data_IF_138712040667
#
_entry.id   IF_138712040667
#
_cell.length_a   1.000
_cell.length_b   1.000
_cell.length_c   1.000
_cell.angle_alpha   90.00
_cell.angle_beta   90.00
_cell.angle_gamma   90.00
#
_symmetry.space_group_name_H-M   'P 1'
#
loop_
_entity.id
_entity.type
_entity.pdbx_description
1 polymer ?
#
# COMPACT_ATOMS: atom_id res chain seq x y z
N UNK A 1 7.09 4.90 -10.39
CA UNK A 1 8.47 5.70 -10.47
C UNK A 1 9.29 6.57 -10.88
N UNK A 2 9.13 6.45 -12.44
CA UNK A 2 9.74 7.43 -12.79
C UNK A 2 9.08 8.10 -12.61
N UNK A 3 7.79 8.56 -12.72
CA UNK A 3 7.09 10.03 -12.99
C UNK A 3 7.42 11.04 -11.64
N UNK A 4 7.54 10.04 -10.36
CA UNK A 4 8.21 10.54 -9.24
C UNK A 4 9.19 11.34 -9.50
N UNK A 5 10.24 10.15 -9.40
CA UNK A 5 11.64 10.64 -9.94
C UNK A 5 12.15 11.68 -10.74
N UNK A 6 11.54 12.19 -11.79
CA UNK A 6 11.39 13.15 -12.65
C UNK A 6 10.61 14.38 -11.86
N UNK A 7 9.64 14.34 -11.26
CA UNK A 7 8.85 15.57 -10.13
C UNK A 7 10.19 15.87 -9.21
N UNK A 8 10.85 14.98 -8.53
CA UNK A 8 11.29 15.17 -7.26
C UNK A 8 12.99 16.03 -7.76
N UNK A 9 13.39 15.88 -9.58
CA UNK A 9 14.91 16.32 -10.34
C UNK A 9 14.91 17.79 -10.27
N UNK A 10 13.49 18.37 -10.18
CA UNK A 10 13.22 20.20 -10.03
C UNK A 10 13.58 20.95 -11.32
N UNK A 11 13.65 19.94 -12.38
CA UNK A 11 14.43 20.29 -13.82
C UNK A 11 13.14 20.71 -14.22
N UNK A 12 12.50 21.54 -14.66
CA UNK A 12 11.21 22.78 -15.45
C UNK A 12 10.73 21.69 -16.27
N UNK A 13 11.25 20.81 -17.57
CA UNK A 13 10.85 19.68 -18.65
C UNK A 13 10.74 18.29 -18.08
N UNK A 14 11.52 18.20 -16.95
CA UNK A 14 11.24 16.80 -15.89
C UNK A 14 10.17 16.70 -15.65
N UNK A 15 9.84 18.02 -14.97
CA UNK A 15 8.31 18.05 -13.90
C UNK A 15 7.27 18.07 -14.92
N UNK A 16 7.41 19.27 -15.72
CA UNK A 16 6.67 18.82 -16.87
C UNK A 16 5.94 17.16 -17.43
N UNK A 17 6.91 16.55 -17.48
CA UNK A 17 6.97 15.69 -18.45
C UNK A 17 6.35 14.48 -17.62
N UNK A 18 6.46 14.38 -16.13
CA UNK A 18 5.96 13.80 -14.76
C UNK A 18 4.51 14.08 -14.51
N UNK A 19 3.91 15.27 -15.04
CA UNK A 19 2.50 15.47 -15.17
C UNK A 19 2.22 15.03 -16.14
N UNK A 20 2.02 15.22 -17.25
CA UNK A 20 2.03 14.53 -18.43
C UNK A 20 1.76 13.12 -18.68
N UNK A 21 2.38 12.19 -17.85
CA UNK A 21 2.81 11.21 -17.32
C UNK A 21 1.74 10.43 -16.39
N UNK A 22 1.63 11.43 -15.42
CA UNK A 22 0.53 11.39 -14.70
C UNK A 22 -0.95 11.35 -14.82
N UNK A 23 -1.29 12.44 -15.69
CA UNK A 23 -2.65 12.77 -16.47
C UNK A 23 -2.97 11.02 -17.53
N UNK A 24 -1.53 11.04 -18.28
CA UNK A 24 -2.05 9.85 -18.68
C UNK A 24 -1.92 8.41 -17.98
N UNK A 25 -1.52 8.20 -17.11
CA UNK A 25 -1.87 7.13 -15.78
C UNK A 25 -3.28 7.41 -15.45
N UNK A 26 -3.46 8.64 -15.07
CA UNK A 26 -5.27 9.31 -14.27
C UNK A 26 -6.03 8.25 -15.43
N UNK A 27 -6.25 8.78 -16.84
CA UNK A 27 -6.83 8.05 -17.32
C UNK A 27 -7.11 6.54 -17.79
N UNK A 28 -5.80 6.26 -17.92
CA UNK A 28 -5.86 4.55 -17.70
C UNK A 28 -6.50 4.25 -16.65
N UNK A 29 -6.31 4.21 -15.26
CA UNK A 29 -6.56 4.03 -14.09
C UNK A 29 -8.55 3.93 -14.17
N UNK A 30 -8.59 5.51 -14.66
CA UNK A 30 -9.88 5.29 -14.49
C UNK A 30 -10.89 4.78 -15.70
N UNK A 31 -10.37 4.85 -16.77
CA UNK A 31 -10.43 3.65 -18.22
C UNK A 31 -10.79 2.17 -17.78
N UNK A 32 -10.49 1.98 -17.28
CA UNK A 32 -10.04 0.45 -16.11
C UNK A 32 -10.82 -0.14 -14.83
N UNK A 33 -11.26 1.43 -14.77
CA UNK A 33 -12.15 0.92 -12.89
C UNK A 33 -12.96 -0.98 -13.07
N UNK A 34 -13.60 -0.62 -13.79
CA UNK A 34 -14.14 -2.26 -14.07
C UNK A 34 -12.98 -3.03 -14.57
N UNK A 35 -12.24 -3.36 -14.00
CA UNK A 35 -11.16 -4.53 -14.10
C UNK A 35 -10.43 -4.29 -12.59
N UNK A 36 -10.42 -3.23 -12.17
CA UNK A 36 -9.60 -3.57 -10.81
C UNK A 36 -10.55 -3.04 -9.45
N UNK A 37 -11.81 -2.05 -9.80
CA UNK A 37 -12.35 -2.02 -8.58
C UNK A 37 -13.22 -3.04 -8.04
N UNK A 38 -12.60 -3.74 -7.32
CA UNK A 38 -13.35 -5.13 -6.46
C UNK A 38 -14.48 -4.42 -5.61
N UNK A 39 -14.76 -2.71 -5.44
CA UNK A 39 -15.35 -2.44 -4.20
C UNK A 39 -16.94 -2.27 -5.12
N UNK A 40 -17.34 -2.77 -6.46
CA UNK A 40 -18.74 -2.39 -7.12
C UNK A 40 -18.67 -3.91 -7.54
N UNK A 41 -17.50 -4.91 -7.74
CA UNK A 41 -18.00 -6.10 -8.13
C UNK A 41 -18.83 -6.97 -7.09
N UNK A 42 -20.06 -7.69 -7.70
CA UNK A 42 -20.87 -8.64 -7.01
C UNK A 42 -20.06 -9.94 -6.84
N UNK A 43 -20.21 -10.63 -5.88
CA UNK A 43 -19.27 -11.53 -5.25
C UNK A 43 -17.75 -11.72 -5.00
N UNK A 44 -17.14 -10.01 -4.84
CA UNK A 44 -15.98 -10.13 -4.60
C UNK A 44 -15.49 -10.31 -3.33
N UNK A 45 -14.60 -11.54 -2.88
CA UNK A 45 -14.33 -11.91 -1.52
C UNK A 45 -12.15 -12.14 -1.48
N UNK A 46 -12.04 -12.90 -0.46
CA UNK A 46 -10.54 -12.95 -0.27
C UNK A 46 -10.40 -14.30 -1.09
N UNK A 47 -10.88 -15.09 -1.82
CA UNK A 47 -10.62 -15.80 -2.76
C UNK A 47 -10.06 -15.55 -3.94
N UNK A 48 -10.68 -14.26 -4.90
CA UNK A 48 -10.63 -13.68 -5.91
C UNK A 48 -9.02 -13.43 -6.47
N UNK A 49 -8.37 -13.13 -7.41
CA UNK A 49 -7.33 -12.56 -7.90
C UNK A 49 -7.39 -10.89 -7.46
N UNK A 50 -5.88 -11.33 -6.42
CA UNK A 50 -5.64 -9.78 -6.21
C UNK A 50 -4.55 -9.13 -7.20
N UNK A 51 -4.56 -7.61 -7.76
CA UNK A 51 -4.30 -7.06 -8.96
C UNK A 51 -3.45 -6.09 -8.02
N UNK A 52 -2.23 -6.58 -7.40
CA UNK A 52 -1.07 -6.16 -6.46
C UNK A 52 -0.11 -4.64 -7.38
N UNK A 53 -0.15 -4.87 -8.49
CA UNK A 53 0.97 -4.18 -9.34
C UNK A 53 -0.39 -2.93 -9.76
N UNK A 54 -1.05 -3.32 -9.91
CA UNK A 54 -2.20 -1.80 -10.23
C UNK A 54 -3.03 -1.29 -8.84
N UNK A 55 -2.47 -2.02 -7.75
CA UNK A 55 -2.98 -0.97 -6.61
C UNK A 55 -1.92 -0.58 -5.97
N UNK A 56 -0.66 -1.09 -6.24
CA UNK A 56 0.35 -0.08 -6.17
C UNK A 56 0.52 0.96 -6.91
N UNK A 57 0.24 0.86 -8.22
CA UNK A 57 0.20 2.03 -9.49
C UNK A 57 -0.53 3.05 -9.07
N UNK A 58 -1.92 2.44 -8.61
CA UNK A 58 -2.92 3.37 -8.23
C UNK A 58 -2.73 4.32 -6.99
N UNK A 59 -2.05 3.54 -6.15
CA UNK A 59 -1.50 4.23 -5.07
C UNK A 59 -0.33 5.75 -5.04
N UNK A 60 0.58 4.76 -6.09
CA UNK A 60 2.21 5.84 -6.19
C UNK A 60 0.96 6.90 -7.21
N UNK A 61 -0.11 7.02 -7.55
CA UNK A 61 -0.43 7.90 -8.51
C UNK A 61 -1.22 8.79 -7.62
N UNK A 62 -1.99 8.39 -6.46
CA UNK A 62 -2.75 8.99 -5.44
C UNK A 62 -1.62 10.02 -4.55
N UNK A 63 -0.33 9.67 -4.74
CA UNK A 63 0.71 9.97 -3.76
C UNK A 63 1.45 11.00 -4.56
N UNK A 64 1.34 11.06 -5.67
CA UNK A 64 1.86 12.08 -6.54
C UNK A 64 1.06 13.24 -6.72
N UNK A 65 0.14 13.00 -7.03
CA UNK A 65 -1.64 13.90 -6.51
C UNK A 65 -0.87 14.93 -5.48
N UNK A 66 -0.83 14.39 -4.34
CA UNK A 66 -0.69 15.07 -3.11
C UNK A 66 0.78 15.89 -3.34
N UNK A 67 1.70 15.19 -3.77
CA UNK A 67 3.16 15.58 -3.55
C UNK A 67 3.25 17.12 -4.89
N UNK A 68 2.13 16.52 -5.74
CA UNK A 68 2.42 18.03 -6.89
C UNK A 68 1.26 18.93 -6.38
N UNK A 69 0.02 19.12 -5.66
CA UNK A 69 -0.51 19.66 -5.26
C UNK A 69 0.36 20.79 -3.64
N UNK A 70 1.51 19.93 -3.36
CA UNK A 70 1.89 20.86 -1.94
C UNK A 70 2.72 21.81 -2.91
N UNK A 71 2.72 22.47 -3.64
CA UNK A 71 3.91 23.17 -3.99
C UNK A 71 5.18 22.96 -4.32
N UNK A 72 6.14 21.32 -4.41
CA UNK A 72 7.06 21.07 -4.07
C UNK A 72 7.61 20.69 -3.18
N UNK A 73 7.62 21.51 -1.69
CA UNK A 73 8.38 21.40 -0.47
C UNK A 73 8.01 20.31 0.11
N UNK A 74 8.65 19.67 -0.29
CA UNK A 74 8.88 18.24 1.03
C UNK A 74 9.02 18.08 2.43
N UNK A 75 7.99 18.66 2.93
CA UNK A 75 7.96 19.41 3.85
C UNK A 75 6.86 18.37 4.64
N UNK A 76 7.33 17.14 5.12
CA UNK A 76 6.75 16.28 5.60
C UNK A 76 5.84 16.57 6.29
N UNK A 77 5.07 17.56 6.89
CA UNK A 77 4.34 18.55 7.84
C UNK A 77 3.18 18.81 6.81
N UNK A 78 2.51 17.81 6.04
CA UNK A 78 1.38 17.83 5.30
C UNK A 78 0.16 18.31 6.13
N UNK A 79 -0.74 19.06 6.25
CA UNK A 79 -2.04 18.89 6.08
C UNK A 79 -2.30 18.78 4.23
N UNK A 80 -2.23 17.78 3.98
CA UNK A 80 -2.38 16.96 2.35
C UNK A 80 -3.88 17.01 2.22
N UNK A 81 -4.19 18.14 1.12
CA UNK A 81 -4.76 18.86 0.11
C UNK A 81 -4.91 17.21 -0.69
N UNK A 82 -6.07 16.63 -0.96
CA UNK A 82 -6.11 16.15 -2.04
C UNK A 82 -7.80 16.30 -2.87
N UNK A 83 -7.74 16.08 -4.03
CA UNK A 83 -8.73 16.08 -4.77
C UNK A 83 -10.02 15.50 -4.23
N UNK A 84 -11.10 16.08 -4.65
CA UNK A 84 -12.38 14.79 -4.39
C UNK A 84 -12.18 13.81 -5.57
N UNK A 85 -11.91 13.99 -6.20
CA UNK A 85 -11.57 12.43 -7.53
C UNK A 85 -10.76 11.62 -7.12
N UNK A 86 -9.66 11.84 -6.77
CA UNK A 86 -8.43 11.29 -6.18
C UNK A 86 -9.16 10.84 -4.51
N UNK A 87 -9.58 11.37 -3.91
CA UNK A 87 -10.65 10.98 -2.74
C UNK A 87 -11.31 9.58 -2.91
N UNK A 88 -12.22 9.85 -4.10
CA UNK A 88 -13.00 8.57 -4.67
C UNK A 88 -12.68 7.55 -5.04
N UNK A 89 -11.10 7.70 -5.86
CA UNK A 89 -10.48 6.77 -6.05
C UNK A 89 -9.83 6.09 -4.97
N UNK A 90 -8.87 7.05 -3.98
CA UNK A 90 -8.57 6.00 -2.56
C UNK A 90 -9.55 5.46 -1.71
N UNK A 91 -10.67 6.10 -1.69
CA UNK A 91 -12.18 5.47 -0.89
C UNK A 91 -12.46 3.79 -1.97
N UNK A 92 -12.53 3.96 -3.00
CA UNK A 92 -12.45 2.88 -3.85
C UNK A 92 -11.63 1.48 -3.89
N UNK A 93 -10.13 1.86 -3.88
CA UNK A 93 -8.87 1.34 -3.40
C UNK A 93 -8.88 0.90 -2.02
N UNK A 94 -9.55 1.39 -1.18
CA UNK A 94 -9.26 0.83 0.06
C UNK A 94 -10.68 -0.02 0.50
N UNK A 95 -11.64 -0.05 -0.51
CA UNK A 95 -12.99 -0.47 -0.46
C UNK A 95 -12.56 -1.67 -0.94
N UNK A 96 -12.30 -1.87 -2.41
CA UNK A 96 -11.01 -3.10 -2.75
C UNK A 96 -10.54 -4.09 -2.31
N UNK A 97 -9.58 -3.54 -1.54
CA UNK A 97 -8.60 -4.09 -0.75
C UNK A 97 -9.47 -4.90 0.78
N UNK A 98 -10.66 -3.86 1.01
CA UNK A 98 -11.09 -4.80 2.05
C UNK A 98 -11.96 -5.54 1.44
N UNK A 99 -12.81 -5.80 0.60
CA UNK A 99 -13.36 -6.86 0.00
C UNK A 99 -12.44 -8.52 -0.73
N UNK A 100 -11.71 -7.92 -1.21
CA UNK A 100 -10.68 -9.04 -1.38
C UNK A 100 -9.62 -9.27 -0.21
N UNK A 101 -9.87 -8.76 1.06
CA UNK A 101 -9.36 -9.65 2.52
C UNK A 101 -8.36 -9.34 2.37
N UNK A 102 -7.29 -8.15 1.99
CA UNK A 102 -6.25 -8.16 1.59
C UNK A 102 -5.05 -7.67 3.08
N UNK A 103 -6.40 -7.02 4.04
CA UNK A 103 -5.85 -6.68 5.31
C UNK A 103 -5.29 -7.83 6.21
N UNK A 104 -5.48 -8.94 5.90
CA UNK A 104 -5.85 -10.24 6.83
C UNK A 104 -4.12 -11.59 6.53
N UNK A 105 -3.38 -11.26 7.44
CA UNK A 105 -2.54 -12.82 7.78
C UNK A 105 -2.84 -13.77 7.02
N UNK A 106 -3.94 -14.69 7.82
CA UNK A 106 -4.74 -15.55 7.16
C UNK A 106 -4.97 -15.55 5.80
N UNK A 107 -5.44 -14.90 5.23
CA UNK A 107 -5.71 -14.79 3.80
C UNK A 107 -4.31 -14.28 2.57
N UNK A 108 -3.37 -13.72 3.12
CA UNK A 108 -2.18 -13.55 2.59
C UNK A 108 -1.37 -14.96 2.74
N UNK A 109 -1.69 -15.64 3.51
CA UNK A 109 -0.75 -16.84 3.22
C UNK A 109 -1.65 -17.99 2.98
N UNK A 110 -2.41 -17.73 2.68
CA UNK A 110 -3.56 -18.80 1.52
C UNK A 110 -3.34 -18.48 0.16
N UNK A 111 -2.98 -17.58 0.01
CA UNK A 111 -2.12 -17.51 -1.50
C UNK A 111 -1.05 -18.20 -2.23
N UNK A 112 -0.64 -19.17 -0.93
CA UNK A 112 0.88 -19.81 -1.34
C UNK A 112 0.58 -21.27 -0.96
N UNK A 113 0.88 -22.39 -1.19
CA UNK A 113 0.94 -23.83 -1.01
C UNK A 113 2.31 -24.49 -0.52
N UNK A 114 2.33 -25.53 0.16
CA UNK A 114 3.70 -25.87 1.28
C UNK A 114 4.84 -26.07 -0.20
N UNK A 115 4.56 -26.10 -1.24
CA UNK A 115 5.39 -26.85 -2.59
C UNK A 115 5.66 -25.71 -2.76
N UNK A 116 5.65 -24.32 -2.68
CA UNK A 116 6.30 -22.85 -3.25
C UNK A 116 7.20 -23.02 -2.58
N UNK A 117 7.93 -22.41 -3.44
CA UNK A 117 9.42 -21.71 -2.48
C UNK A 117 9.58 -20.56 -1.33
N UNK A 118 10.67 -21.00 -0.55
CA UNK A 118 9.79 -20.24 0.90
C UNK A 118 10.33 -18.67 0.55
N UNK A 119 11.54 -18.77 -0.21
CA UNK A 119 11.52 -17.10 -0.21
C UNK A 119 10.49 -16.17 -1.20
N UNK A 120 9.94 -17.33 -1.98
CA UNK A 120 8.83 -16.38 -3.01
C UNK A 120 7.81 -16.23 -1.99
N UNK A 121 7.16 -16.99 -1.34
CA UNK A 121 6.18 -16.77 -0.03
C UNK A 121 6.56 -15.80 0.80
N UNK A 122 7.77 -15.68 1.16
CA UNK A 122 8.21 -14.31 2.31
C UNK A 122 8.25 -13.12 1.63
N UNK A 123 8.45 -13.10 0.15
CA UNK A 123 8.64 -12.09 -0.52
C UNK A 123 6.70 -10.99 -0.89
N UNK A 124 6.30 -12.07 -1.14
CA UNK A 124 5.12 -11.74 -1.54
C UNK A 124 3.82 -11.82 -0.65
N UNK A 125 4.58 -12.23 0.46
CA UNK A 125 3.72 -11.87 2.11
C UNK A 125 4.15 -10.44 2.33
N UNK A 126 5.60 -10.00 2.06
CA UNK A 126 5.89 -8.95 2.28
C UNK A 126 5.77 -7.44 1.72
N UNK A 127 5.68 -7.92 0.60
CA UNK A 127 4.92 -6.79 -0.83
C UNK A 127 3.28 -6.58 -0.01
N UNK A 128 2.78 -7.41 0.44
CA UNK A 128 1.36 -7.27 0.67
C UNK A 128 1.16 -6.24 1.81
N UNK A 129 2.22 -6.79 3.13
CA UNK A 129 2.03 -6.02 4.39
C UNK A 129 2.43 -4.79 4.44
N UNK A 130 3.88 -4.42 3.18
CA UNK A 130 4.71 -3.10 2.82
C UNK A 130 3.62 -2.17 2.15
N UNK A 131 2.97 -3.08 1.18
CA UNK A 131 1.45 -2.07 0.46
C UNK A 131 0.41 -1.87 1.55
N UNK A 132 0.23 -2.39 2.22
CA UNK A 132 -1.47 -2.52 3.19
C UNK A 132 -0.56 -1.12 4.23
N UNK A 133 0.46 -1.12 4.92
CA UNK A 133 1.24 -0.01 5.54
C UNK A 133 1.21 1.31 5.14
N UNK A 134 1.70 1.03 3.42
CA UNK A 134 1.49 2.72 3.07
C UNK A 134 0.11 2.98 2.91
N UNK A 135 -0.95 2.18 2.19
CA UNK A 135 -2.12 2.83 2.27
C UNK A 135 -2.95 3.05 3.09
N UNK A 136 -2.75 2.46 4.51
CA UNK A 136 -3.23 3.16 5.76
C UNK A 136 -2.37 4.17 5.94
N UNK A 137 -1.23 4.30 6.18
CA UNK A 137 -0.10 5.73 6.13
C UNK A 137 -0.85 6.94 5.33
N UNK A 138 -1.04 6.73 3.79
CA UNK A 138 -2.14 7.67 3.45
C UNK A 138 -3.12 8.05 4.12
N UNK A 139 -3.94 7.18 3.97
CA UNK A 139 -5.16 7.31 4.68
C UNK A 139 -5.22 8.39 5.82
N UNK A 140 -4.22 7.76 6.83
CA UNK A 140 -3.75 8.83 8.08
C UNK A 140 -3.70 10.05 7.39
N UNK A 141 -2.83 10.44 6.84
CA UNK A 141 -2.54 11.38 6.51
C UNK A 141 -3.61 12.56 5.68
N UNK A 142 -4.41 11.79 5.69
CA UNK A 142 -5.59 12.46 4.42
C UNK A 142 -6.69 12.79 5.39
N UNK A 143 -6.47 11.81 6.35
CA UNK A 143 -7.81 11.98 7.44
C UNK A 143 -7.96 13.01 8.32
N UNK A 144 -7.33 13.94 8.73
CA UNK A 144 -7.24 14.88 9.36
C UNK A 144 -7.92 16.63 9.42
N UNK A 145 -9.22 16.40 8.81
CA UNK A 145 -10.13 17.08 8.38
C UNK A 145 -11.10 17.12 9.56
N UNK A 146 -10.85 17.01 10.37
CA UNK A 146 -12.65 16.90 12.13
C UNK A 146 -12.48 16.62 12.99
N UNK A 147 -12.48 16.91 14.15
CA UNK A 147 -12.92 15.98 15.11
C UNK A 147 -14.47 15.46 15.04
N UNK A 148 -13.95 13.53 14.84
CA UNK A 148 -15.43 12.96 14.47
C UNK A 148 -15.30 12.36 13.29
N UNK A 149 -14.20 12.64 12.20
CA UNK A 149 -14.38 11.50 11.16
C UNK A 149 -13.20 10.17 11.27
N UNK A 150 -14.28 9.51 11.18
CA UNK A 150 -13.72 8.00 11.32
C UNK A 150 -12.24 8.29 10.16
N UNK A 151 -11.39 7.39 10.53
CA UNK A 151 -10.18 6.93 9.31
C UNK A 151 -10.49 6.49 8.12
N UNK A 152 -10.27 6.42 7.19
CA UNK A 152 -10.55 5.51 5.90
C UNK A 152 -10.10 4.15 6.21
N UNK A 153 -9.02 4.32 7.01
CA UNK A 153 -8.52 2.94 7.18
C UNK A 153 -8.04 2.88 8.26
N UNK A 154 -8.63 1.94 9.82
CA UNK A 154 -8.42 1.77 11.06
C UNK A 154 -7.11 1.50 11.26
N UNK A 155 -6.66 1.36 12.29
CA UNK A 155 -5.33 0.36 12.60
C UNK A 155 -5.67 -1.36 13.03
N UNK A 156 -7.17 -1.17 13.34
CA UNK A 156 -7.97 -2.27 13.93
C UNK A 156 -8.06 -3.32 13.09
N UNK A 157 -8.29 -2.71 11.77
CA UNK A 157 -8.47 -4.20 10.23
C UNK A 157 -7.18 -4.71 9.70
N UNK A 158 -5.81 -3.57 10.34
CA UNK A 158 -4.77 -4.42 9.85
C UNK A 158 -3.96 -5.92 10.30
N UNK A 159 -4.96 -6.72 10.02
CA UNK A 159 -5.22 -8.03 10.77
C UNK A 159 -3.37 -9.10 10.43
N UNK A 160 -2.45 -8.15 10.52
CA UNK A 160 -1.09 -8.92 9.90
C UNK A 160 0.21 -8.52 10.85
N UNK A 161 1.24 -8.94 11.26
CA UNK A 161 2.09 -8.22 11.73
C UNK A 161 2.69 -7.13 10.84
N UNK A 162 3.70 -6.51 11.83
CA UNK A 162 4.79 -5.62 11.22
C UNK A 162 5.01 -6.11 9.78
N UNK A 163 5.86 -5.55 8.94
CA UNK A 163 7.09 -5.99 8.05
C UNK A 163 8.35 -6.32 8.51
N UNK A 164 8.88 -7.61 7.92
CA UNK A 164 10.09 -8.17 8.75
C UNK A 164 11.35 -7.73 7.85
N UNK A 165 12.50 -7.83 8.27
CA UNK A 165 14.02 -7.63 7.77
C UNK A 165 13.67 -7.14 6.40
N UNK A 166 13.97 -5.90 6.85
CA UNK A 166 14.47 -4.10 6.05
C UNK A 166 16.06 -4.77 5.27
N UNK A 167 16.98 -5.29 5.91
CA UNK A 167 18.11 -5.54 5.21
C UNK A 167 17.65 -6.13 3.65
N UNK A 168 16.61 -8.01 4.01
CA UNK A 168 16.49 -8.74 2.89
C UNK A 168 15.99 -7.72 1.83
N UNK A 169 14.99 -7.32 2.73
CA UNK A 169 13.63 -6.65 1.36
C UNK A 169 14.57 -5.58 0.70
N UNK A 170 15.89 -4.81 0.97
CA UNK A 170 16.59 -3.83 0.19
C UNK A 170 17.32 -3.96 -0.37
N UNK A 171 18.05 -6.12 -0.60
CA UNK A 171 19.43 -6.64 -0.48
C UNK A 171 18.79 -6.02 -2.19
N UNK A 172 20.07 -5.57 -3.05
CA UNK A 172 20.22 -5.55 -4.29
C UNK A 172 20.99 -6.49 -5.18
N UNK A 173 21.98 -6.76 -4.38
CA UNK A 173 23.25 -7.73 -4.71
C UNK A 173 22.63 -9.14 -4.20
N UNK A 174 23.03 -10.24 -5.20
CA UNK A 174 22.60 -12.11 -4.55
C UNK A 174 23.19 -12.03 -3.26
N UNK A 175 24.16 -11.93 -3.26
CA UNK A 175 25.12 -12.08 -1.64
C UNK A 175 24.71 -11.55 -0.70
N UNK A 176 24.13 -10.42 -0.62
CA UNK A 176 23.32 -9.51 0.41
C UNK A 176 22.16 -10.39 0.52
N UNK A 177 21.44 -10.60 -0.55
CA UNK A 177 20.04 -11.42 -0.12
C UNK A 177 20.30 -12.78 0.25
N UNK A 178 21.52 -13.40 0.28
CA UNK A 178 21.48 -15.00 0.91
C UNK A 178 22.35 -14.81 2.38
N UNK A 179 22.74 -13.57 2.33
CA UNK A 179 23.55 -13.50 4.10
C UNK A 179 22.19 -13.13 4.53
N UNK A 180 21.32 -12.23 4.58
CA UNK A 180 20.05 -11.69 5.00
C UNK A 180 18.63 -12.48 4.98
N UNK A 181 18.93 -13.68 4.09
CA UNK A 181 17.91 -14.60 4.32
C UNK A 181 18.14 -15.55 4.86
N UNK A 182 19.43 -15.99 5.58
CA UNK A 182 19.67 -16.91 6.69
C UNK A 182 19.44 -16.92 8.15
N UNK A 183 18.86 -15.08 8.53
CA UNK A 183 18.60 -14.60 9.47
C UNK A 183 16.91 -14.73 9.68
N UNK A 184 16.38 -14.32 8.25
CA UNK A 184 14.89 -14.88 8.02
C UNK A 184 14.46 -16.36 8.49
N UNK A 185 13.32 -16.25 9.99
CA UNK A 185 12.62 -17.77 9.87
C UNK A 185 11.86 -17.84 8.13
N UNK A 186 11.93 -18.84 7.94
CA UNK A 186 11.15 -19.28 6.50
C UNK A 186 9.30 -18.81 7.12
N UNK A 187 8.78 -18.07 6.40
CA UNK A 187 7.33 -18.16 6.63
C UNK A 187 6.48 -19.66 6.64
N UNK A 188 5.95 -19.73 8.20
CA UNK A 188 4.65 -20.54 8.24
C UNK A 188 3.96 -20.48 7.67
N UNK A 189 3.27 -21.40 6.84
CA UNK A 189 2.02 -20.95 6.41
C UNK A 189 1.27 -21.68 7.80
N UNK A 190 0.96 -22.00 8.33
CA UNK A 190 0.21 -22.51 9.29
C UNK A 190 0.79 -21.47 10.55
N UNK A 191 1.38 -20.23 10.46
CA UNK A 191 1.72 -19.37 11.87
C UNK A 191 1.30 -17.97 12.13
N UNK A 192 -0.08 -18.38 12.23
CA UNK A 192 -0.66 -16.71 11.49
C UNK A 192 -0.41 -15.66 12.34
N UNK A 193 0.47 -15.51 13.35
CA UNK A 193 1.46 -15.04 14.23
C UNK A 193 0.52 -13.92 14.99
N UNK A 194 -0.82 -14.56 14.93
CA UNK A 194 -2.61 -13.34 15.92
C UNK A 194 -1.20 -12.49 16.88
N UNK A 195 -0.94 -12.89 17.69
CA UNK A 195 -0.16 -12.16 19.13
C UNK A 195 0.78 -10.49 18.77
N UNK A 196 0.94 -10.84 17.16
CA UNK A 196 1.69 -9.99 16.76
C UNK A 196 1.08 -9.13 15.67
N UNK A 197 -0.23 -9.17 15.84
CA UNK A 197 -0.95 -8.18 14.55
C UNK A 197 -0.80 -6.85 15.17
N UNK A 198 -1.09 -6.20 14.27
CA UNK A 198 -0.83 -4.53 13.91
C UNK A 198 -2.76 -3.57 14.87
N UNK A 199 -3.49 -5.05 14.67
CA UNK A 199 -4.80 -4.18 15.01
C UNK A 199 -4.52 -4.71 16.55
N UNK A 200 -4.03 -5.27 17.13
CA UNK A 200 -3.87 -5.53 18.65
C UNK A 200 -3.07 -4.29 19.55
N UNK A 201 -2.38 -3.10 18.77
CA UNK A 201 -2.18 -2.24 18.89
C UNK A 201 -2.88 -0.56 18.20
N UNK A 202 -4.16 -1.51 18.04
CA UNK A 202 -4.24 0.02 17.20
C UNK A 202 -4.97 1.31 18.27
N UNK A 203 -5.57 1.11 19.12
CA UNK A 203 -5.59 2.11 20.73
C UNK A 203 -4.35 2.56 20.66
N UNK A 204 -3.00 1.77 20.85
CA UNK A 204 -2.19 2.98 20.93
C UNK A 204 -1.52 3.66 19.71
N UNK A 205 -1.53 3.35 18.45
CA UNK A 205 -1.57 3.55 17.45
C UNK A 205 -2.19 4.90 16.94
N UNK A 206 -4.06 4.77 17.22
CA UNK A 206 -4.57 5.57 17.46
C UNK A 206 -4.62 7.29 18.14
N UNK A 207 -3.74 6.59 19.63
CA UNK A 207 -3.37 7.74 20.71
C UNK A 207 -2.34 8.63 19.83
N UNK A 208 -1.14 7.78 19.12
CA UNK A 208 0.27 8.49 18.96
C UNK A 208 -0.20 9.45 17.37
N UNK A 209 -1.35 9.48 16.80
CA UNK A 209 -1.78 10.25 15.79
C UNK A 209 -2.74 11.14 16.19
N UNK A 210 -2.16 12.10 17.23
CA UNK A 210 -2.60 13.41 17.64
C UNK A 210 -1.64 14.21 18.18
#
# INVERSE_FOLDING_TARGET
MVAIGMWTSKESSAQSAAVELHEKLDSAIRGQREKWDASEVEGACSNCFWPIATYQAILLHIIFSVLTRSGGVVNLDLKASISAEDLTLLKSLVESCRRLGMFSYPNMLARYKEADLPSFVWLGVEEFKRYSISLYKLCGKLSSTGPGDKPLLPASELQFPLPSNDPLWNSIERDEWEANAKEENAVSLNNELREKWISKFANMLEFLAL
#
